data_IF_369141578222
#
_entry.id   IF_369141578222
#
_cell.length_a   1.000
_cell.length_b   1.000
_cell.length_c   1.000
_cell.angle_alpha   90.00
_cell.angle_beta   90.00
_cell.angle_gamma   90.00
#
_symmetry.space_group_name_H-M   'P 1'
#
loop_
_entity.id
_entity.type
_entity.pdbx_description
1 polymer ?
#
# COMPACT_ATOMS: atom_id res chain seq x y z
N UNK A 1 -15.02 -23.96 -17.36
CA UNK A 1 -14.03 -23.42 -17.18
C UNK A 1 -14.20 -22.79 -15.94
N UNK A 2 -14.20 -23.44 -14.78
CA UNK A 2 -14.07 -22.70 -13.32
C UNK A 2 -13.45 -21.26 -13.06
N UNK A 3 -14.43 -20.20 -12.83
CA UNK A 3 -13.09 -19.27 -12.66
C UNK A 3 -12.14 -19.32 -11.12
N UNK A 4 -11.14 -18.76 -11.87
CA UNK A 4 -9.86 -19.29 -10.90
C UNK A 4 -10.10 -17.94 -9.26
N UNK A 5 -10.44 -18.70 -8.63
CA UNK A 5 -10.39 -18.38 -7.08
C UNK A 5 -9.01 -17.68 -6.81
N UNK A 6 -8.80 -16.59 -6.69
CA UNK A 6 -6.88 -15.70 -6.60
C UNK A 6 -6.49 -16.83 -5.24
N UNK A 7 -5.17 -17.63 -5.44
CA UNK A 7 -4.57 -18.05 -4.63
C UNK A 7 -4.41 -16.70 -3.56
N UNK A 8 -3.96 -16.95 -2.01
CA UNK A 8 -3.78 -16.21 -1.55
C UNK A 8 -2.49 -15.42 -1.94
N UNK A 9 -1.51 -15.99 -2.56
CA UNK A 9 0.02 -15.53 -2.83
C UNK A 9 -0.57 -14.31 -3.90
N UNK A 10 -1.92 -14.92 -5.43
CA UNK A 10 -1.93 -13.81 -6.27
C UNK A 10 -2.69 -12.78 -5.57
N UNK A 11 -3.30 -12.45 -4.16
CA UNK A 11 -4.02 -11.18 -3.69
C UNK A 11 -2.85 -10.82 -2.95
N UNK A 12 -1.44 -11.11 -2.26
CA UNK A 12 -0.51 -10.45 -1.82
C UNK A 12 0.06 -9.48 -2.86
N UNK A 13 0.27 -10.53 -3.82
CA UNK A 13 1.11 -9.74 -5.02
C UNK A 13 0.62 -8.74 -5.29
N UNK A 14 -0.80 -8.88 -5.82
CA UNK A 14 -1.22 -8.03 -6.27
C UNK A 14 -1.82 -6.64 -5.18
N UNK A 15 -1.61 -6.35 -4.43
CA UNK A 15 -1.68 -5.78 -3.17
C UNK A 15 -0.33 -4.90 -3.15
N UNK A 16 0.85 -5.85 -3.13
CA UNK A 16 2.40 -5.12 -3.17
C UNK A 16 2.32 -4.20 -4.72
N UNK A 17 1.49 -4.54 -6.04
CA UNK A 17 1.82 -3.50 -6.94
C UNK A 17 1.28 -2.41 -6.82
N UNK A 18 0.03 -2.70 -6.18
CA UNK A 18 -1.01 -1.48 -6.18
C UNK A 18 -0.16 -0.57 -5.16
N UNK A 19 0.20 -1.02 -4.35
CA UNK A 19 1.16 0.21 -3.33
C UNK A 19 2.16 0.83 -3.55
N UNK A 20 3.37 -0.19 -4.27
CA UNK A 20 4.02 0.28 -5.12
C UNK A 20 3.69 0.76 -6.25
N UNK A 21 2.66 1.12 -7.14
CA UNK A 21 2.60 2.00 -7.76
C UNK A 21 1.68 3.34 -7.63
N UNK A 22 1.40 3.01 -5.94
CA UNK A 22 0.61 4.03 -5.57
C UNK A 22 1.75 5.06 -4.93
N UNK A 23 3.44 4.52 -4.49
CA UNK A 23 4.36 4.87 -3.76
C UNK A 23 5.16 5.72 -4.84
N UNK A 24 5.15 5.06 -6.31
CA UNK A 24 5.46 6.04 -7.89
C UNK A 24 4.86 6.94 -8.20
N UNK A 25 3.73 7.05 -8.14
CA UNK A 25 2.55 8.00 -8.14
C UNK A 25 2.58 9.25 -7.27
N UNK A 26 2.59 8.82 -5.81
CA UNK A 26 2.55 10.07 -4.80
C UNK A 26 3.86 10.68 -5.27
N UNK A 27 5.39 10.19 -5.28
CA UNK A 27 6.59 11.25 -5.67
C UNK A 27 6.80 11.70 -6.75
N UNK A 28 6.13 11.33 -8.21
CA UNK A 28 5.81 12.33 -8.89
C UNK A 28 4.58 13.13 -9.41
N UNK A 29 4.49 13.14 -8.29
CA UNK A 29 2.77 14.50 -8.30
C UNK A 29 3.04 15.56 -7.26
N UNK A 30 4.17 15.81 -6.97
CA UNK A 30 4.39 16.59 -5.76
C UNK A 30 5.41 17.89 -6.12
N UNK A 31 4.87 18.93 -6.00
CA UNK A 31 5.27 20.38 -6.59
C UNK A 31 6.13 21.26 -5.61
N UNK A 32 5.92 21.07 -4.25
CA UNK A 32 6.67 21.99 -3.37
C UNK A 32 8.02 21.10 -2.29
N UNK A 33 8.65 21.49 -1.95
CA UNK A 33 10.10 21.17 -1.09
C UNK A 33 9.13 20.21 -0.05
N UNK A 34 8.53 20.99 1.04
CA UNK A 34 8.31 20.49 2.29
C UNK A 34 6.87 18.46 1.58
N UNK A 35 6.38 19.49 0.53
CA UNK A 35 5.08 18.05 0.31
C UNK A 35 6.16 17.25 -0.25
N UNK A 36 7.12 17.33 -0.91
CA UNK A 36 8.32 16.43 -1.96
C UNK A 36 8.58 15.33 -0.93
N UNK A 37 9.20 16.27 0.52
CA UNK A 37 9.38 15.15 1.82
C UNK A 37 8.48 14.48 2.31
N UNK A 38 7.38 14.80 2.98
CA UNK A 38 6.03 14.02 3.43
C UNK A 38 5.74 13.15 2.32
N UNK A 39 5.68 12.76 1.23
CA UNK A 39 5.42 12.20 -0.67
C UNK A 39 6.40 11.23 -0.24
N UNK A 40 7.82 11.47 0.08
CA UNK A 40 9.05 10.66 -0.05
C UNK A 40 8.42 9.62 0.81
N UNK A 41 8.18 9.78 2.40
CA UNK A 41 8.37 9.09 3.47
C UNK A 41 7.21 8.73 3.37
N UNK A 42 5.85 9.00 2.45
CA UNK A 42 4.79 7.97 2.70
C UNK A 42 5.55 6.89 1.04
N UNK A 43 6.01 7.60 0.02
CA UNK A 43 6.17 6.49 -0.87
C UNK A 43 7.42 5.34 -0.49
N UNK A 44 7.75 6.05 0.42
CA UNK A 44 9.02 4.86 0.76
C UNK A 44 8.47 3.84 1.63
N UNK A 45 7.21 4.31 3.08
CA UNK A 45 6.74 3.59 3.66
C UNK A 45 5.68 2.70 3.02
N UNK A 46 4.98 3.15 1.22
CA UNK A 46 4.30 2.01 0.96
C UNK A 46 5.42 1.20 -0.13
N UNK A 47 6.53 1.34 -0.41
CA UNK A 47 7.14 0.15 -0.70
C UNK A 47 7.95 -0.44 0.29
N UNK A 48 7.98 -0.40 1.68
CA UNK A 48 8.28 -1.32 2.63
C UNK A 48 7.14 -2.22 2.80
N UNK A 49 6.30 -1.70 2.67
CA UNK A 49 5.03 -2.60 2.57
C UNK A 49 4.35 -3.39 1.53
N UNK A 50 4.99 -3.04 0.19
CA UNK A 50 4.98 -3.71 -0.76
C UNK A 50 5.56 -5.09 -0.84
N UNK A 51 7.27 -4.70 -0.44
CA UNK A 51 7.79 -5.70 0.13
C UNK A 51 7.29 -7.02 0.76
N UNK A 52 7.15 -6.28 1.66
CA UNK A 52 6.28 -7.36 2.55
C UNK A 52 5.86 -8.32 2.51
N UNK A 53 4.26 -7.89 1.58
CA UNK A 53 3.54 -8.35 1.13
C UNK A 53 4.08 -9.33 -0.07
N UNK A 54 4.91 -8.92 -0.56
CA UNK A 54 5.56 -9.66 -2.08
C UNK A 54 6.39 -11.29 -1.23
N UNK A 55 7.31 -10.79 -0.16
CA UNK A 55 7.80 -11.45 0.75
C UNK A 55 6.50 -13.01 1.43
N UNK A 56 5.59 -12.46 1.82
CA UNK A 56 4.77 -13.39 2.30
C UNK A 56 4.01 -14.17 0.88
N UNK A 57 3.50 -13.66 -0.21
CA UNK A 57 3.24 -13.89 -0.88
C UNK A 57 4.49 -15.42 -1.46
N UNK A 58 5.37 -15.26 -2.01
CA UNK A 58 6.58 -16.26 -1.97
C UNK A 58 6.60 -17.78 -1.13
N UNK A 59 6.44 -16.99 0.21
CA UNK A 59 6.75 -18.19 0.98
C UNK A 59 5.35 -18.80 1.03
N UNK A 60 4.13 -18.26 0.95
CA UNK A 60 2.78 -19.11 0.66
C UNK A 60 2.94 -20.05 -0.35
N UNK A 61 3.47 -18.97 -1.76
CA UNK A 61 3.78 -19.87 -2.74
C UNK A 61 4.60 -21.36 -2.63
N UNK A 62 5.24 -21.03 -1.79
CA UNK A 62 6.44 -22.38 -1.28
C UNK A 62 6.01 -23.57 -0.65
N UNK A 63 4.66 -22.99 0.03
CA UNK A 63 3.72 -24.18 0.24
C UNK A 63 3.83 -23.38 2.58
N UNK A 64 4.08 -22.13 2.60
CA UNK A 64 4.30 -21.93 4.12
C UNK A 64 3.08 -22.06 4.68
N UNK A 65 2.51 -22.34 5.63
CA UNK A 65 1.22 -22.33 6.24
C UNK A 65 0.50 -20.92 6.62
N UNK A 66 -0.42 -20.49 6.45
CA UNK A 66 -1.24 -19.09 6.19
C UNK A 66 -1.07 -18.60 7.81
N UNK A 67 -0.82 -19.54 8.83
CA UNK A 67 -0.97 -18.72 10.46
C UNK A 67 0.38 -18.78 10.66
N UNK A 68 2.03 -19.29 9.67
CA UNK A 68 3.32 -18.86 10.20
C UNK A 68 3.39 -17.81 10.63
N UNK A 69 4.36 -17.41 11.55
CA UNK A 69 4.34 -16.32 12.83
C UNK A 69 5.13 -15.07 11.81
N UNK A 70 6.06 -15.74 10.77
CA UNK A 70 6.75 -15.15 9.95
C UNK A 70 5.91 -14.60 8.97
N UNK A 71 4.47 -15.38 8.39
CA UNK A 71 3.71 -14.55 7.31
C UNK A 71 2.57 -13.03 7.98
N UNK A 72 2.73 -13.75 9.34
CA UNK A 72 1.85 -12.53 10.16
C UNK A 72 2.38 -11.54 10.52
N UNK A 73 4.12 -11.75 10.67
CA UNK A 73 4.74 -10.61 11.02
C UNK A 73 4.64 -9.92 9.66
N UNK A 74 5.06 -10.40 8.80
CA UNK A 74 4.63 -9.47 6.83
C UNK A 74 3.84 -8.87 6.77
N UNK A 75 2.42 -9.24 7.24
CA UNK A 75 1.31 -8.81 7.09
C UNK A 75 0.93 -7.77 8.26
N UNK A 76 1.46 -7.59 9.39
CA UNK A 76 2.04 -6.66 10.30
C UNK A 76 2.30 -5.43 9.54
N UNK A 77 3.71 -5.83 9.29
CA UNK A 77 4.71 -4.57 8.50
C UNK A 77 4.34 -4.02 7.35
N UNK A 78 3.37 -5.03 6.84
CA UNK A 78 2.70 -4.36 5.37
C UNK A 78 1.47 -3.08 5.89
N UNK A 79 0.65 -3.65 6.54
CA UNK A 79 0.13 -3.14 7.63
C UNK A 79 0.40 -1.55 7.81
N UNK A 80 0.93 -1.68 8.74
CA UNK A 80 2.15 -0.88 10.07
C UNK A 80 2.52 0.54 8.78
N UNK A 81 3.11 -0.17 7.76
CA UNK A 81 3.84 0.72 7.00
C UNK A 81 2.72 1.55 6.02
N UNK A 82 2.00 0.85 5.76
CA UNK A 82 0.95 1.49 4.73
C UNK A 82 0.12 2.63 5.45
N UNK A 83 0.05 2.28 6.52
CA UNK A 83 -0.59 3.20 7.50
C UNK A 83 0.35 4.46 7.82
N UNK A 84 1.41 4.54 7.95
CA UNK A 84 2.28 5.11 8.01
C UNK A 84 2.85 5.95 6.72
N UNK A 85 2.73 5.25 5.55
CA UNK A 85 2.71 6.01 4.54
C UNK A 85 0.97 7.42 4.13
N UNK A 86 0.14 6.47 4.33
CA UNK A 86 -1.12 7.36 4.88
C UNK A 86 -1.28 8.66 5.49
N UNK A 87 -0.64 8.30 6.99
CA UNK A 87 -0.62 9.29 8.16
C UNK A 87 0.24 10.65 7.69
N UNK A 88 1.19 10.29 6.96
CA UNK A 88 2.43 11.11 6.26
C UNK A 88 1.72 11.88 4.91
N UNK A 89 1.25 11.47 4.10
CA UNK A 89 -0.10 12.17 3.12
C UNK A 89 -0.83 12.72 4.36
N UNK A 90 -1.53 12.56 4.99
CA UNK A 90 -2.55 13.28 6.25
C UNK A 90 -2.08 14.41 6.84
N UNK A 91 -0.87 14.04 6.89
CA UNK A 91 -0.44 15.65 7.74
C UNK A 91 0.14 16.35 6.76
N UNK A 92 0.05 16.28 5.28
CA UNK A 92 -0.04 17.70 4.86
C UNK A 92 -1.38 18.73 4.90
N UNK A 93 -1.28 19.68 5.38
CA UNK A 93 -2.29 20.36 5.36
C UNK A 93 -3.48 20.66 4.78
N UNK A 94 -2.91 20.63 3.28
CA UNK A 94 -3.86 20.52 1.87
C UNK A 94 -4.37 19.22 1.55
N UNK A 95 -4.32 17.90 2.12
CA UNK A 95 -5.12 16.78 1.81
C UNK A 95 -6.13 17.21 2.49
N UNK A 96 -6.79 18.11 3.40
CA UNK A 96 -8.52 17.76 3.86
C UNK A 96 -9.12 18.91 2.18
N UNK A 97 -8.18 19.35 1.34
CA UNK A 97 -9.26 20.09 0.03
C UNK A 97 -9.46 19.02 -0.76
N UNK A 98 -9.73 18.06 -1.09
CA UNK A 98 -10.29 17.05 -1.94
C UNK A 98 -11.60 17.90 -1.50
N UNK A 99 -11.87 18.61 -3.12
CA UNK A 99 -13.59 19.31 -2.77
C UNK A 99 -14.13 18.16 -2.97
N UNK A 100 -15.18 17.77 -1.76
CA UNK A 100 -16.80 16.81 -2.36
C UNK A 100 -16.99 16.24 -3.56
N UNK A 101 -17.53 14.95 -3.79
CA UNK A 101 -18.21 14.37 -4.89
C UNK A 101 -19.95 15.35 -4.09
N UNK A 102 -19.33 16.16 -5.23
CA UNK A 102 -20.83 16.90 -4.75
C UNK A 102 -22.47 16.16 -5.58
N UNK A 103 -22.57 15.99 -4.62
CA UNK A 103 -24.13 15.46 -5.00
C UNK A 103 -25.18 16.21 -5.38
N UNK A 104 -24.74 17.03 -6.90
CA UNK A 104 -25.92 17.37 -7.30
C UNK A 104 -26.97 16.16 -7.67
N UNK A 105 -27.08 15.53 -7.18
CA UNK A 105 -29.00 15.06 -7.05
C UNK A 105 -29.76 16.21 -7.00
N UNK A 106 -30.38 17.09 -7.69
CA UNK A 106 -31.30 17.55 -7.78
C UNK A 106 -31.43 18.45 -9.40
#
# INVERSE_FOLDING_TARGET
MAALSPTVSAHLIAASEIIHATARATVRATPSARQTLAHIDAAQSFMVAADALYEAAERVAQGAPLDAPQLRLALWVAAAKSAQGYAALRTDPLSASLPGIDSTLS
#
